data_IF_521537135447
#
_entry.id   IF_521537135447
#
_cell.length_a   1.000
_cell.length_b   1.000
_cell.length_c   1.000
_cell.angle_alpha   90.00
_cell.angle_beta   90.00
_cell.angle_gamma   90.00
#
_symmetry.space_group_name_H-M   'P 1'
#
loop_
_entity.id
_entity.type
_entity.pdbx_description
1 polymer ?
#
# COMPACT_ATOMS: atom_id res chain seq x y z
N UNK A 1 7.96 12.28 20.22
CA UNK A 1 9.23 11.59 20.13
C UNK A 1 10.03 12.93 18.91
N UNK A 2 11.55 12.62 19.30
CA UNK A 2 12.46 13.28 18.46
C UNK A 2 12.87 12.88 17.48
N UNK A 3 13.12 13.49 16.31
CA UNK A 3 13.47 13.82 14.72
C UNK A 3 14.61 13.16 14.77
N UNK A 4 15.79 12.59 15.77
CA UNK A 4 16.82 12.36 15.90
C UNK A 4 16.30 10.44 16.09
N UNK A 5 15.75 10.25 17.07
CA UNK A 5 15.83 8.68 17.24
C UNK A 5 14.71 8.14 16.05
N UNK A 6 14.03 9.50 14.75
CA UNK A 6 13.04 8.51 13.88
C UNK A 6 14.31 8.09 12.80
N UNK A 7 15.35 8.68 12.56
CA UNK A 7 16.82 9.02 11.54
C UNK A 7 17.50 8.04 12.12
N UNK A 8 17.85 7.67 13.54
CA UNK A 8 19.01 6.78 13.96
C UNK A 8 17.89 5.23 14.10
N UNK A 9 17.15 5.45 14.11
CA UNK A 9 16.02 4.11 13.90
C UNK A 9 16.57 3.32 12.38
N UNK A 10 15.92 4.25 11.47
CA UNK A 10 16.77 3.92 10.26
C UNK A 10 18.16 3.59 9.74
N UNK A 11 18.46 4.04 10.49
CA UNK A 11 20.53 3.43 10.08
C UNK A 11 20.42 2.05 10.40
N UNK A 12 21.21 1.47 9.53
CA UNK A 12 21.76 0.45 9.37
C UNK A 12 20.73 -0.79 9.24
N UNK A 13 19.43 -0.30 8.71
CA UNK A 13 18.23 -0.81 8.20
C UNK A 13 18.08 -1.58 7.10
N UNK A 14 17.35 -2.89 6.77
CA UNK A 14 17.04 -3.30 5.73
C UNK A 14 15.70 -3.21 5.78
N UNK A 15 14.63 -2.42 4.57
CA UNK A 15 14.15 -2.10 4.58
C UNK A 15 13.04 -2.65 3.61
N UNK A 16 11.90 -3.91 3.73
CA UNK A 16 11.40 -4.12 2.22
C UNK A 16 10.59 -3.37 2.23
N UNK A 17 9.78 -2.78 0.47
CA UNK A 17 8.30 -1.92 0.12
C UNK A 17 8.24 -2.16 -0.95
N UNK A 18 6.85 -2.82 -0.43
CA UNK A 18 6.12 -3.38 -1.70
C UNK A 18 5.11 -2.02 -2.60
N UNK A 19 4.89 -2.17 -3.27
CA UNK A 19 3.82 -1.45 -3.80
C UNK A 19 4.95 -0.10 -4.66
N UNK A 20 6.14 -0.35 -4.83
CA UNK A 20 7.50 0.72 -4.72
C UNK A 20 6.57 1.91 -6.01
N UNK A 21 6.39 1.50 -6.96
CA UNK A 21 5.98 2.22 -7.54
C UNK A 21 4.93 3.35 -8.28
N UNK A 22 4.25 3.03 -6.29
CA UNK A 22 3.18 3.35 -5.83
C UNK A 22 3.15 5.15 -5.64
N UNK A 23 2.08 5.91 -5.61
CA UNK A 23 2.63 7.73 -5.11
C UNK A 23 3.55 7.20 -3.51
N UNK A 24 2.95 6.89 -3.22
CA UNK A 24 2.98 6.83 -1.55
C UNK A 24 4.46 6.63 -1.61
N UNK A 25 5.07 5.18 -1.92
CA UNK A 25 5.72 4.68 -1.62
C UNK A 25 6.59 5.32 -2.18
N UNK A 26 6.83 5.87 -3.52
CA UNK A 26 8.14 6.87 -4.20
C UNK A 26 8.32 7.85 -3.21
N UNK A 27 7.17 8.75 -2.20
CA UNK A 27 7.56 9.57 -1.79
C UNK A 27 8.49 9.05 0.27
N UNK A 28 8.03 7.42 0.11
CA UNK A 28 8.15 7.14 1.32
C UNK A 28 10.14 6.60 1.19
N UNK A 29 10.51 6.14 0.08
CA UNK A 29 11.63 6.04 -0.42
C UNK A 29 12.65 7.04 -0.40
N UNK A 30 12.03 8.12 -1.49
CA UNK A 30 13.00 9.34 -1.77
C UNK A 30 13.29 9.91 0.16
N UNK A 31 12.22 9.89 0.65
CA UNK A 31 12.32 10.53 2.56
C UNK A 31 13.23 9.77 2.97
N UNK A 32 13.40 8.07 2.77
CA UNK A 32 14.79 7.45 3.69
C UNK A 32 16.24 7.60 3.06
N UNK A 33 16.04 7.88 1.68
CA UNK A 33 17.49 7.86 0.89
C UNK A 33 17.78 9.34 1.34
N UNK A 34 16.98 10.38 1.44
CA UNK A 34 17.06 11.74 1.49
C UNK A 34 17.61 12.29 2.90
N UNK A 35 17.29 11.31 3.75
CA UNK A 35 17.10 11.30 5.42
C UNK A 35 17.78 10.68 5.59
N UNK A 36 18.36 9.95 5.59
CA UNK A 36 19.32 8.40 6.43
C UNK A 36 20.09 7.78 4.98
N UNK A 37 21.36 8.36 4.92
CA UNK A 37 22.29 7.78 4.05
C UNK A 37 22.87 6.38 4.24
N UNK A 38 22.51 6.39 5.71
CA UNK A 38 23.39 5.06 6.56
C UNK A 38 22.33 3.69 6.42
N UNK A 39 21.05 4.42 5.71
CA UNK A 39 20.10 2.39 5.71
C UNK A 39 20.73 1.35 4.69
N UNK A 40 20.55 0.64 5.37
CA UNK A 40 21.71 -0.45 5.05
C UNK A 40 21.20 -0.93 3.74
N UNK A 41 20.34 -0.96 3.77
CA UNK A 41 19.17 -1.86 2.08
C UNK A 41 17.84 -1.25 2.41
N UNK A 42 17.46 -0.69 0.57
CA UNK A 42 16.43 -1.10 0.36
C UNK A 42 15.63 -2.15 -0.95
N UNK A 43 14.93 -3.11 -0.82
CA UNK A 43 14.87 -4.14 -1.46
C UNK A 43 12.86 -3.13 -1.72
N UNK A 44 13.14 -3.39 -3.14
CA UNK A 44 11.86 -2.79 -3.60
C UNK A 44 11.46 -3.48 -4.59
N UNK A 45 9.74 -4.38 -4.25
CA UNK A 45 9.48 -5.43 -4.86
C UNK A 45 8.38 -4.37 -5.81
N UNK A 46 8.55 -4.55 -7.42
CA UNK A 46 8.54 -4.60 -8.59
C UNK A 46 7.83 -5.35 -9.20
N UNK A 47 6.62 -5.51 -9.96
CA UNK A 47 5.50 -6.43 -10.37
C UNK A 47 6.54 -6.51 -12.05
N UNK A 48 7.06 -7.58 -12.13
CA UNK A 48 8.05 -7.61 -13.51
C UNK A 48 8.33 -9.49 -13.74
N UNK A 49 8.75 -9.01 -15.09
CA UNK A 49 8.83 -10.74 -15.57
C UNK A 49 10.28 -11.37 -14.67
N UNK A 50 11.15 -10.68 -14.71
CA UNK A 50 12.69 -10.91 -14.12
C UNK A 50 13.42 -9.29 -14.00
N UNK A 51 14.68 -9.93 -13.28
CA UNK A 51 15.46 -8.57 -12.66
C UNK A 51 15.10 -7.31 -13.81
N UNK A 52 15.77 -7.53 -14.81
CA UNK A 52 15.96 -6.71 -15.37
C UNK A 52 14.97 -5.80 -16.20
N UNK A 53 13.94 -6.18 -16.16
CA UNK A 53 12.69 -5.25 -16.26
C UNK A 53 12.55 -4.70 -15.04
N UNK A 54 12.52 -5.21 -13.66
CA UNK A 54 12.07 -4.65 -12.54
C UNK A 54 13.24 -3.61 -11.82
N UNK A 55 14.75 -3.36 -12.67
CA UNK A 55 15.47 -2.19 -12.41
C UNK A 55 14.84 -1.53 -13.88
N UNK A 56 14.49 -1.99 -14.89
CA UNK A 56 14.18 -0.65 -15.64
C UNK A 56 12.83 0.11 -15.28
N UNK A 57 11.59 -0.39 -14.41
CA UNK A 57 10.92 0.26 -14.03
C UNK A 57 11.06 0.81 -12.52
N UNK A 58 12.39 0.55 -11.99
CA UNK A 58 13.00 1.20 -10.98
C UNK A 58 13.53 2.18 -11.36
N UNK A 59 14.25 2.29 -12.72
CA UNK A 59 15.01 3.57 -13.52
C UNK A 59 13.69 4.77 -13.10
N UNK A 60 12.69 4.19 -14.39
CA UNK A 60 11.38 5.24 -15.63
C UNK A 60 10.47 5.46 -14.45
N UNK A 61 9.87 4.46 -13.61
CA UNK A 61 8.69 4.76 -12.97
C UNK A 61 9.06 5.25 -11.19
N UNK A 62 10.38 5.34 -10.83
CA UNK A 62 10.33 5.58 -9.28
C UNK A 62 11.78 6.56 -9.46
N UNK A 63 12.91 6.45 -9.78
CA UNK A 63 14.18 7.44 -9.91
C UNK A 63 13.98 8.31 -10.94
N UNK A 64 13.31 8.59 -11.60
CA UNK A 64 13.59 9.12 -12.92
C UNK A 64 12.41 10.54 -12.31
N UNK A 65 11.39 10.43 -11.98
CA UNK A 65 10.78 11.21 -11.35
C UNK A 65 10.85 12.19 -10.63
N UNK A 66 10.35 13.71 -11.11
CA UNK A 66 10.69 14.78 -10.16
C UNK A 66 10.46 14.76 -9.46
N UNK A 67 9.96 13.94 -8.28
CA UNK A 67 9.93 13.84 -6.80
C UNK A 67 11.65 13.79 -6.23
N UNK A 68 12.39 12.94 -7.00
CA UNK A 68 13.90 12.82 -6.65
C UNK A 68 14.86 14.27 -6.67
N UNK A 69 14.34 14.88 -7.45
CA UNK A 69 15.05 16.17 -7.82
C UNK A 69 15.75 16.72 -6.84
N UNK A 70 15.68 16.78 -5.47
CA UNK A 70 16.18 17.57 -4.24
C UNK A 70 17.17 16.45 -4.08
N UNK A 71 17.04 15.15 -4.22
CA UNK A 71 18.27 13.96 -3.88
C UNK A 71 19.22 14.10 -5.30
N UNK A 72 18.64 14.22 -6.09
CA UNK A 72 19.52 14.53 -7.35
C UNK A 72 20.26 15.63 -7.19
N UNK A 73 19.95 16.63 -6.79
CA UNK A 73 21.05 17.94 -6.90
C UNK A 73 21.93 17.86 -5.88
N UNK A 74 21.35 17.00 -4.14
CA UNK A 74 22.12 16.97 -3.57
C UNK A 74 23.26 15.77 -3.43
N UNK A 75 23.37 14.84 -3.94
CA UNK A 75 23.95 13.88 -4.53
C UNK A 75 24.76 13.94 -5.55
N UNK A 76 24.13 14.46 -6.71
CA UNK A 76 24.86 15.25 -8.17
C UNK A 76 25.35 13.96 -8.41
N UNK A 77 26.96 13.64 -8.68
CA UNK A 77 27.03 12.12 -9.63
C UNK A 77 27.37 11.16 -8.83
N UNK A 78 27.27 11.26 -7.23
CA UNK A 78 26.81 10.37 -6.61
C UNK A 78 25.86 9.48 -6.61
N UNK A 79 24.62 9.84 -7.19
CA UNK A 79 23.53 9.45 -7.08
C UNK A 79 23.11 7.69 -7.43
N UNK A 80 23.66 8.08 -8.75
CA UNK A 80 23.82 6.47 -9.27
C UNK A 80 24.83 5.35 -8.44
N UNK A 81 25.51 5.70 -7.99
CA UNK A 81 26.78 4.90 -6.07
C UNK A 81 25.59 4.62 -5.32
N UNK A 82 25.11 6.15 -4.94
CA UNK A 82 24.10 5.44 -3.96
C UNK A 82 22.77 4.21 -4.23
N UNK A 83 22.29 4.93 -5.53
CA UNK A 83 20.70 3.75 -5.67
C UNK A 83 21.47 2.50 -5.99
N UNK A 84 22.48 2.26 -6.65
CA UNK A 84 23.21 0.91 -7.10
C UNK A 84 23.75 -0.05 -5.85
N UNK A 85 24.14 0.86 -4.50
CA UNK A 85 24.73 -0.02 -3.08
C UNK A 85 23.47 0.32 -2.22
N UNK A 86 22.12 0.79 -2.36
CA UNK A 86 21.21 1.05 -1.31
C UNK A 86 19.49 0.41 -1.47
N UNK A 87 19.95 0.40 -3.27
CA UNK A 87 18.48 0.23 -3.61
C UNK A 87 18.90 -1.34 -4.47
N UNK A 88 17.62 -2.15 -4.23
CA UNK A 88 17.87 -4.14 -4.68
C UNK A 88 16.09 -3.50 -5.35
N UNK A 89 15.64 -3.45 -6.57
CA UNK A 89 15.08 -4.00 -7.06
C UNK A 89 14.43 -5.22 -7.25
N UNK A 90 13.49 -5.41 -6.66
CA UNK A 90 12.98 -7.72 -6.72
C UNK A 90 11.88 -7.50 -7.65
N UNK A 91 11.67 -8.41 -8.65
CA UNK A 91 11.32 -9.10 -9.69
C UNK A 91 10.21 -9.62 -8.83
N UNK A 92 8.46 -9.60 -8.77
CA UNK A 92 7.80 -10.07 -7.90
C UNK A 92 6.50 -9.36 -7.91
N UNK A 93 5.61 -10.21 -7.39
CA UNK A 93 4.42 -10.07 -7.27
C UNK A 93 3.43 -10.31 -5.62
N UNK A 94 3.25 -9.40 -5.12
CA UNK A 94 2.29 -9.70 -3.58
C UNK A 94 1.21 -10.74 -3.63
N UNK A 95 0.58 -11.18 -5.20
CA UNK A 95 -0.81 -12.29 -5.14
C UNK A 95 0.15 -13.72 -4.99
N UNK A 96 1.52 -13.26 -5.10
CA UNK A 96 1.92 -15.32 -5.21
C UNK A 96 2.85 -15.50 -3.78
N UNK A 97 3.03 -16.36 -3.63
CA UNK A 97 3.52 -17.10 -2.58
C UNK A 97 4.97 -16.80 -2.39
N UNK A 98 5.75 -16.59 -1.29
CA UNK A 98 6.71 -16.02 -1.24
C UNK A 98 7.26 -14.25 -2.08
N UNK A 99 5.97 -13.76 -2.62
CA UNK A 99 5.68 -12.70 -2.98
C UNK A 99 6.80 -12.72 -4.89
N UNK A 100 6.16 -13.94 -4.89
CA UNK A 100 6.34 -14.28 -6.91
C UNK A 100 8.24 -14.23 -6.95
N UNK A 101 8.87 -14.37 -6.31
CA UNK A 101 10.23 -13.88 -6.32
C UNK A 101 11.09 -15.31 -6.88
N UNK A 102 11.12 -15.57 -7.96
CA UNK A 102 11.67 -16.58 -8.44
C UNK A 102 13.24 -17.00 -7.84
N UNK A 103 13.91 -16.22 -7.87
CA UNK A 103 15.55 -16.23 -7.50
C UNK A 103 15.07 -16.60 -5.75
N UNK A 104 15.69 -17.83 -5.21
CA UNK A 104 15.61 -18.68 -3.97
C UNK A 104 17.14 -17.89 -2.98
N UNK A 105 17.66 -17.90 -3.72
CA UNK A 105 18.97 -17.03 -3.09
C UNK A 105 18.60 -16.04 -2.58
N UNK A 106 18.00 -14.60 -3.65
CA UNK A 106 17.79 -13.96 -2.85
C UNK A 106 16.27 -13.17 -1.99
N UNK A 107 15.73 -14.69 -1.58
CA UNK A 107 14.14 -15.10 -0.89
C UNK A 107 14.90 -15.03 0.33
N UNK A 108 16.45 -15.91 0.19
CA UNK A 108 16.80 -16.46 1.22
C UNK A 108 17.57 -15.29 2.18
N UNK A 109 18.05 -14.21 1.19
CA UNK A 109 18.74 -13.54 1.87
C UNK A 109 18.00 -12.23 2.77
N UNK A 110 16.65 -11.70 1.69
CA UNK A 110 15.77 -11.21 2.46
C UNK A 110 15.35 -11.93 3.89
N UNK A 111 14.94 -12.97 3.78
CA UNK A 111 14.74 -13.66 5.31
C UNK A 111 15.67 -13.67 6.30
N UNK A 112 16.90 -13.53 5.81
CA UNK A 112 18.40 -13.02 6.74
C UNK A 112 18.92 -11.63 7.36
N UNK A 113 18.23 -10.87 6.03
CA UNK A 113 18.33 -9.73 6.31
C UNK A 113 17.50 -8.33 6.72
N UNK A 114 16.24 -8.21 6.13
CA UNK A 114 15.14 -8.02 6.35
C UNK A 114 14.81 -7.57 8.00
N UNK A 115 15.08 -6.36 8.13
CA UNK A 115 14.37 -5.52 9.45
C UNK A 115 12.73 -5.59 9.83
N UNK A 116 12.27 -4.69 8.61
CA UNK A 116 11.11 -3.88 8.45
C UNK A 116 10.63 -4.22 6.78
N UNK A 117 9.48 -4.59 7.11
CA UNK A 117 8.52 -4.54 5.69
C UNK A 117 7.30 -4.01 6.16
N UNK A 118 7.39 -2.64 4.89
CA UNK A 118 6.05 -1.51 4.09
C UNK A 118 5.75 -1.80 3.29
N UNK A 119 4.26 -2.70 4.10
CA UNK A 119 3.59 -3.00 2.70
C UNK A 119 2.10 -1.81 2.58
N UNK A 120 2.83 -1.16 1.02
CA UNK A 120 2.03 -0.02 0.14
C UNK A 120 1.42 -0.49 -0.84
N UNK A 121 1.74 -2.00 -1.13
CA UNK A 121 0.91 -2.56 -2.30
C UNK A 121 -0.39 -2.74 -2.20
N UNK A 122 -1.39 -2.20 -3.10
CA UNK A 122 -2.94 -2.28 -3.33
C UNK A 122 -3.36 -1.84 -4.55
N UNK A 123 -4.87 -2.33 -4.76
CA UNK A 123 -5.22 -1.53 -6.08
C UNK A 123 -5.84 -0.69 -5.16
N UNK A 124 -6.00 0.57 -5.34
CA UNK A 124 -7.14 1.77 -4.91
C UNK A 124 -8.20 2.01 -5.76
N UNK A 125 -8.40 1.61 -6.87
CA UNK A 125 -9.58 1.69 -7.82
C UNK A 125 -10.86 1.40 -7.00
N UNK A 126 -11.73 2.22 -7.04
CA UNK A 126 -13.13 1.69 -6.22
C UNK A 126 -13.85 0.94 -7.49
N UNK A 127 -13.94 1.00 -8.19
CA UNK A 127 -14.39 -0.19 -9.61
C UNK A 127 -13.70 -1.13 -9.71
N UNK A 128 -12.63 -1.45 -9.11
CA UNK A 128 -11.61 -2.72 -9.81
C UNK A 128 -12.85 -4.42 -10.05
N UNK A 129 -11.84 -5.11 -10.29
CA UNK A 129 -12.47 -6.22 -10.91
C UNK A 129 -12.91 -7.03 -8.79
N UNK A 130 -13.48 -7.28 -8.51
CA UNK A 130 -13.69 -8.28 -7.37
C UNK A 130 -12.60 -9.49 -6.93
N UNK A 131 -12.14 -10.40 -7.83
CA UNK A 131 -11.16 -11.35 -7.69
C UNK A 131 -9.62 -10.53 -7.91
N UNK A 132 -9.59 -9.27 -8.67
CA UNK A 132 -7.84 -8.37 -8.90
C UNK A 132 -8.02 -8.03 -7.27
N UNK A 133 -9.63 -7.37 -7.18
CA UNK A 133 -9.34 -6.50 -5.40
C UNK A 133 -8.78 -7.36 -4.60
N UNK A 134 -9.84 -8.43 -4.17
CA UNK A 134 -9.34 -9.63 -3.32
C UNK A 134 -8.19 -9.91 -2.98
N UNK A 135 -7.53 -10.73 -4.67
CA UNK A 135 -6.48 -10.89 -4.52
C UNK A 135 -5.32 -10.80 -4.38
N UNK A 136 -5.37 -8.82 -4.94
CA UNK A 136 -4.18 -7.89 -3.98
C UNK A 136 -4.39 -7.39 -2.76
N UNK A 137 -5.34 -6.71 -2.16
CA UNK A 137 -5.34 -5.71 -1.23
C UNK A 137 -5.75 -6.97 -0.20
N UNK A 138 -6.27 -8.32 -0.33
CA UNK A 138 -6.61 -9.00 1.01
C UNK A 138 -5.84 -10.27 0.87
N UNK A 139 -5.75 -11.25 0.00
CA UNK A 139 -4.18 -11.85 -0.07
C UNK A 139 -3.09 -12.19 -0.11
N UNK A 140 -2.42 -10.77 -0.93
CA UNK A 140 -1.50 -10.17 -1.14
C UNK A 140 -1.14 -9.64 -0.04
N UNK A 141 -1.62 -9.07 0.81
CA UNK A 141 -1.37 -8.76 2.06
C UNK A 141 -0.97 -9.78 3.27
N UNK A 142 -1.80 -11.10 3.09
CA UNK A 142 -1.25 -12.11 3.96
C UNK A 142 0.17 -12.50 3.24
N UNK A 143 0.75 -12.79 2.20
CA UNK A 143 1.39 -12.87 1.33
C UNK A 143 2.67 -12.01 2.12
N UNK A 144 2.68 -11.08 2.10
CA UNK A 144 2.70 -10.10 2.61
C UNK A 144 3.58 -10.35 3.97
N UNK A 145 2.50 -10.49 4.59
CA UNK A 145 2.82 -10.72 6.18
C UNK A 145 3.21 -12.09 6.48
N UNK A 146 2.99 -13.45 5.54
CA UNK A 146 3.70 -14.96 5.78
C UNK A 146 5.28 -14.54 5.13
N UNK A 147 5.72 -13.82 4.46
CA UNK A 147 6.92 -13.65 4.06
C UNK A 147 8.15 -12.35 4.89
N UNK A 148 7.28 -11.87 6.13
CA UNK A 148 7.72 -10.97 6.87
C UNK A 148 7.97 -11.78 8.21
N UNK A 149 7.28 -12.69 8.72
CA UNK A 149 7.43 -13.99 9.35
C UNK A 149 8.41 -14.75 9.15
N UNK A 150 9.06 -15.21 8.09
CA UNK A 150 10.10 -15.64 7.56
C UNK A 150 11.39 -15.01 7.53
N UNK A 151 11.37 -13.78 8.14
CA UNK A 151 12.48 -12.58 8.23
C UNK A 151 12.88 -12.91 9.45
N UNK A 152 14.08 -13.47 9.82
CA UNK A 152 15.00 -13.89 10.97
C UNK A 152 15.08 -12.93 11.91
N UNK A 153 15.10 -11.19 11.59
CA UNK A 153 15.34 -10.10 11.75
C UNK A 153 14.38 -9.33 11.79
N UNK A 154 13.29 -9.65 11.61
CA UNK A 154 12.15 -8.70 11.50
C UNK A 154 12.04 -8.08 12.82
N UNK A 155 11.47 -6.63 12.94
CA UNK A 155 11.44 -5.78 13.91
C UNK A 155 9.77 -5.78 13.61
N UNK A 156 9.18 -5.49 12.79
CA UNK A 156 7.73 -4.85 12.26
C UNK A 156 7.36 -5.18 10.82
N UNK A 157 5.93 -5.23 10.55
CA UNK A 157 4.87 -5.38 9.42
C UNK A 157 4.26 -4.34 9.23
N UNK A 158 4.83 -2.55 8.65
CA UNK A 158 3.53 -1.90 8.93
C UNK A 158 2.96 -2.07 7.61
N UNK A 159 1.56 -2.05 7.45
CA UNK A 159 0.50 -2.00 6.68
C UNK A 159 0.25 -0.96 5.90
N UNK A 160 -0.24 -0.04 5.29
CA UNK A 160 -0.86 0.87 4.76
C UNK A 160 -2.28 0.84 4.36
N UNK A 161 -3.23 0.87 5.24
CA UNK A 161 -4.86 0.44 4.96
C UNK A 161 -5.30 1.69 4.57
N UNK A 162 -6.51 2.26 4.99
CA UNK A 162 -7.56 3.52 4.50
C UNK A 162 -8.33 3.61 5.92
N UNK A 163 -8.46 5.01 6.08
CA UNK A 163 -9.49 5.39 7.20
C UNK A 163 -11.04 4.87 7.13
N UNK A 164 -11.17 4.96 5.99
CA UNK A 164 -12.83 4.53 4.74
C UNK A 164 -12.67 3.13 5.10
N UNK A 165 -12.02 2.18 5.83
CA UNK A 165 -12.81 0.87 6.72
C UNK A 165 -13.54 0.75 7.50
N UNK A 166 -13.84 2.18 7.97
CA UNK A 166 -15.03 1.90 8.94
C UNK A 166 -16.02 2.87 8.21
N UNK A 167 -16.36 2.61 6.87
CA UNK A 167 -17.38 2.53 5.97
C UNK A 167 -17.79 4.34 6.33
N UNK A 168 -19.55 4.38 6.39
CA UNK A 168 -20.05 5.28 6.67
C UNK A 168 -20.52 5.37 8.30
N UNK A 169 -19.70 4.81 9.10
CA UNK A 169 -20.29 5.09 10.85
C UNK A 169 -19.64 6.62 10.61
N UNK A 170 -20.86 7.31 12.00
CA UNK A 170 -20.39 8.29 12.66
C UNK A 170 -20.08 8.44 13.64
N UNK A 171 -19.73 9.68 13.99
CA UNK A 171 -19.80 9.89 15.61
C UNK A 171 -18.03 9.46 15.97
N UNK A 172 -17.97 8.93 16.77
CA UNK A 172 -16.48 8.51 17.79
C UNK A 172 -16.12 7.41 17.10
N UNK A 173 -15.21 7.11 16.44
CA UNK A 173 -14.67 5.80 15.57
C UNK A 173 -13.35 5.42 16.32
N UNK A 174 -12.95 4.48 16.84
CA UNK A 174 -12.23 3.90 18.13
C UNK A 174 -11.25 3.15 16.73
N UNK A 175 -9.44 3.24 17.39
CA UNK A 175 -8.79 2.46 16.33
C UNK A 175 -8.55 1.23 16.52
N UNK A 176 -9.61 0.76 16.99
CA UNK A 176 -9.47 -0.90 17.54
C UNK A 176 -9.47 -1.37 16.38
N UNK A 177 -8.66 -3.05 16.41
CA UNK A 177 -8.79 -3.71 15.51
C UNK A 177 -10.16 -4.15 14.98
N UNK A 178 -10.05 -4.61 13.40
CA UNK A 178 -11.40 -6.06 12.87
C UNK A 178 -10.93 -6.91 13.50
N UNK A 179 -11.89 -7.84 13.81
CA UNK A 179 -11.78 -8.83 14.18
C UNK A 179 -12.34 -10.10 13.23
N UNK A 180 -11.99 -11.04 12.81
CA UNK A 180 -12.61 -12.47 11.85
C UNK A 180 -13.88 -12.19 11.57
N UNK A 181 -14.60 -11.98 10.38
CA UNK A 181 -16.21 -11.75 10.20
C UNK A 181 -17.30 -10.48 10.92
N UNK A 182 -16.32 -9.69 11.29
CA UNK A 182 -17.12 -8.20 11.79
C UNK A 182 -17.58 -7.64 10.52
N UNK A 183 -19.02 -7.00 10.21
CA UNK A 183 -19.37 -6.28 9.61
C UNK A 183 -19.56 -4.59 10.18
N UNK A 184 -19.92 -4.02 9.33
CA UNK A 184 -20.23 -2.44 9.59
C UNK A 184 -21.59 -2.40 10.07
N UNK A 185 -22.80 -3.25 9.20
CA UNK A 185 -24.28 -2.75 9.17
C UNK A 185 -24.39 -4.77 10.20
N UNK A 186 -23.71 -5.19 10.42
CA UNK A 186 -24.36 -6.52 11.86
C UNK A 186 -24.74 -7.83 11.12
N UNK A 187 -24.74 -7.50 9.96
CA UNK A 187 -24.92 -8.74 9.01
C UNK A 187 -23.39 -9.79 9.25
N UNK A 188 -23.90 -10.86 9.73
CA UNK A 188 -23.24 -12.13 10.41
C UNK A 188 -22.54 -13.03 8.42
N UNK A 189 -22.09 -13.54 9.27
CA UNK A 189 -21.53 -14.31 7.93
C UNK A 189 -20.67 -14.04 6.90
N UNK A 190 -19.51 -13.15 7.36
CA UNK A 190 -18.46 -12.79 6.97
C UNK A 190 -17.67 -13.38 7.04
N UNK A 191 -16.91 -14.41 5.98
CA UNK A 191 -16.22 -15.78 6.16
C UNK A 191 -15.37 -15.18 4.49
N UNK A 192 -13.60 -14.76 4.57
CA UNK A 192 -12.85 -14.23 4.04
C UNK A 192 -12.57 -15.47 3.00
N UNK A 193 -12.30 -16.56 3.35
CA UNK A 193 -12.86 -17.91 2.42
C UNK A 193 -13.59 -18.22 1.46
N UNK A 194 -14.70 -18.09 2.09
CA UNK A 194 -16.03 -18.12 1.55
C UNK A 194 -15.76 -17.34 0.38
N UNK A 195 -15.77 -15.94 0.56
CA UNK A 195 -15.44 -14.59 -0.33
C UNK A 195 -14.61 -15.32 -1.79
N UNK A 196 -13.39 -16.13 -1.35
CA UNK A 196 -12.43 -16.65 -2.24
C UNK A 196 -12.89 -17.81 -3.05
N UNK A 197 -13.85 -18.23 -2.73
CA UNK A 197 -14.81 -19.39 -3.10
C UNK A 197 -15.90 -18.48 -3.72
N UNK A 198 -16.59 -18.00 -3.72
CA UNK A 198 -17.41 -17.08 -4.67
C UNK A 198 -16.89 -16.57 -5.72
N UNK A 199 -15.71 -15.68 -5.65
CA UNK A 199 -14.97 -15.32 -6.47
C UNK A 199 -14.48 -16.26 -7.49
N UNK A 200 -14.24 -17.23 -6.89
CA UNK A 200 -13.62 -18.41 -8.06
C UNK A 200 -14.60 -19.06 -8.26
N UNK A 201 -15.77 -19.67 -8.16
CA UNK A 201 -17.13 -20.16 -8.75
C UNK A 201 -17.72 -19.09 -9.73
N UNK A 202 -17.52 -17.50 -9.48
CA UNK A 202 -18.21 -16.67 -10.63
C UNK A 202 -17.64 -16.55 -11.92
N UNK A 203 -16.24 -16.77 -11.71
CA UNK A 203 -15.40 -16.71 -12.38
C UNK A 203 -15.12 -17.85 -13.46
N UNK A 204 -15.30 -19.23 -12.72
CA UNK A 204 -15.42 -20.47 -13.49
C UNK A 204 -16.80 -20.32 -14.36
N UNK A 205 -17.73 -20.43 -13.75
CA UNK A 205 -19.00 -19.68 -14.56
C UNK A 205 -18.81 -18.86 -15.82
N UNK A 206 -18.66 -17.76 -15.83
CA UNK A 206 -18.39 -16.82 -16.82
C UNK A 206 -17.02 -16.99 -17.84
N UNK A 207 -16.79 -17.70 -17.21
CA UNK A 207 -15.82 -18.57 -18.43
C UNK A 207 -16.03 -19.93 -19.19
N UNK A 208 -16.97 -20.87 -18.66
CA UNK A 208 -17.99 -22.03 -18.97
C UNK A 208 -18.94 -21.29 -19.87
N UNK A 209 -19.22 -20.23 -19.72
CA UNK A 209 -20.40 -19.62 -20.63
C UNK A 209 -19.43 -18.54 -21.45
N UNK A 210 -18.11 -18.65 -21.70
CA UNK A 210 -17.50 -18.13 -23.12
C UNK A 210 -17.78 -16.43 -23.14
N UNK A 211 -18.22 -15.99 -21.42
CA UNK A 211 -17.86 -14.36 -21.79
C UNK A 211 -17.00 -13.94 -22.15
N UNK A 212 -17.06 -12.88 -22.68
CA UNK A 212 -16.22 -11.92 -23.18
C UNK A 212 -15.37 -11.48 -21.55
N UNK A 213 -13.78 -10.74 -21.96
CA UNK A 213 -13.28 -10.45 -21.30
C UNK A 213 -14.33 -8.54 -20.78
N UNK A 214 -14.86 -8.21 -21.54
CA UNK A 214 -15.61 -6.93 -21.04
C UNK A 214 -16.90 -7.27 -20.32
N UNK A 215 -17.57 -8.78 -20.45
CA UNK A 215 -18.47 -9.08 -19.95
C UNK A 215 -18.15 -9.38 -18.44
N UNK A 216 -16.39 -10.33 -18.16
CA UNK A 216 -16.50 -10.82 -17.10
C UNK A 216 -15.66 -9.97 -16.13
N UNK A 217 -15.21 -8.20 -16.67
CA UNK A 217 -14.58 -7.20 -16.24
C UNK A 217 -15.78 -6.84 -15.41
N UNK A 218 -17.15 -6.71 -15.87
CA UNK A 218 -18.78 -5.85 -15.38
C UNK A 218 -19.08 -6.55 -14.25
N UNK A 219 -19.62 -7.89 -15.20
CA UNK A 219 -20.02 -9.34 -13.78
C UNK A 219 -18.79 -9.01 -12.33
N UNK A 220 -17.60 -9.13 -12.03
CA UNK A 220 -17.02 -8.88 -11.11
C UNK A 220 -16.92 -7.62 -10.54
N UNK A 221 -17.03 -6.82 -11.10
CA UNK A 221 -17.25 -5.20 -10.37
C UNK A 221 -18.43 -5.34 -9.62
N UNK A 222 -19.79 -5.99 -10.50
CA UNK A 222 -20.76 -5.62 -9.41
C UNK A 222 -20.70 -6.54 -8.77
N UNK A 223 -20.04 -7.87 -8.46
CA UNK A 223 -20.25 -8.78 -7.81
C UNK A 223 -19.47 -8.24 -6.80
N UNK A 224 -18.18 -7.01 -6.99
CA UNK A 224 -17.20 -6.75 -5.79
C UNK A 224 -18.53 -5.89 -5.06
N UNK A 225 -19.18 -5.08 -5.89
CA UNK A 225 -19.78 -3.89 -5.22
C UNK A 225 -20.99 -4.38 -4.27
N UNK A 226 -21.60 -5.46 -4.72
CA UNK A 226 -22.91 -6.11 -4.17
C UNK A 226 -22.28 -6.79 -2.68
N UNK A 227 -20.91 -7.61 -3.00
CA UNK A 227 -20.80 -8.01 -1.57
C UNK A 227 -20.37 -7.08 -0.43
N UNK A 228 -19.52 -5.96 -0.76
CA UNK A 228 -18.78 -4.99 0.11
C UNK A 228 -20.32 -4.09 0.94
N UNK A 229 -21.89 -4.05 -0.14
CA UNK A 229 -22.71 -3.60 0.59
C UNK A 229 -23.33 -4.43 1.32
N UNK A 230 -23.37 -5.76 0.93
CA UNK A 230 -24.15 -6.65 1.84
C UNK A 230 -23.50 -6.63 3.39
N UNK A 231 -22.09 -6.11 3.42
CA UNK A 231 -21.28 -6.82 4.90
C UNK A 231 -20.80 -5.18 5.22
N UNK A 232 -22.25 -3.78 4.79
CA UNK A 232 -21.49 -2.93 4.88
C UNK A 232 -20.82 -1.34 4.81
N UNK A 233 -20.27 -2.04 3.53
CA UNK A 233 -18.97 -1.05 3.09
C UNK A 233 -19.56 -0.56 1.77
N UNK A 234 -18.89 0.72 1.48
CA UNK A 234 -19.08 1.44 0.40
C UNK A 234 -19.36 0.95 -1.09
N UNK A 235 -18.25 0.15 -1.09
CA UNK A 235 -17.17 0.13 -2.17
C UNK A 235 -16.21 -1.31 -1.88
N UNK A 236 -15.89 -1.88 -3.18
CA UNK A 236 -14.63 -3.06 -3.18
C UNK A 236 -13.51 -2.88 -3.06
N UNK A 237 -12.88 -1.99 -2.89
CA UNK A 237 -11.80 -1.32 -2.62
C UNK A 237 -11.58 -1.35 -0.82
N UNK A 238 -12.77 -0.32 -0.33
CA UNK A 238 -12.82 -0.48 1.28
C UNK A 238 -12.89 -1.96 1.97
N UNK A 239 -14.04 -2.58 1.68
CA UNK A 239 -13.85 -4.15 1.58
C UNK A 239 -13.06 -4.62 1.99
N UNK A 240 -12.14 -4.89 0.65
CA UNK A 240 -11.27 -5.96 0.54
C UNK A 240 -9.90 -5.35 1.39
N UNK A 241 -9.94 -4.03 1.81
CA UNK A 241 -8.97 -3.45 3.08
C UNK A 241 -9.38 -4.00 4.52
N UNK A 242 -10.34 -3.65 4.88
CA UNK A 242 -10.98 -4.44 5.61
C UNK A 242 -10.67 -5.84 5.94
N UNK A 243 -11.06 -6.67 4.92
CA UNK A 243 -10.83 -7.89 5.15
C UNK A 243 -9.08 -8.06 5.06
N UNK A 244 -8.18 -7.49 4.77
CA UNK A 244 -6.77 -7.36 4.80
C UNK A 244 -6.39 -7.20 6.17
N UNK A 245 -7.32 -6.33 6.56
CA UNK A 245 -6.78 -5.64 8.25
C UNK A 245 -7.22 -6.91 9.26
N UNK A 246 -8.45 -7.60 8.97
CA UNK A 246 -8.85 -8.97 9.60
C UNK A 246 -8.24 -10.18 9.83
N UNK A 247 -7.21 -10.36 8.64
CA UNK A 247 -6.67 -11.41 8.00
C UNK A 247 -5.15 -10.99 8.69
N UNK A 248 -4.78 -10.06 8.55
CA UNK A 248 -3.71 -9.70 9.33
C UNK A 248 -3.36 -9.89 10.92
N UNK A 249 -4.48 -9.39 11.17
CA UNK A 249 -4.84 -9.06 12.31
C UNK A 249 -5.19 -10.57 13.20
N UNK A 250 -5.76 -10.81 12.22
CA UNK A 250 -5.96 -13.06 12.90
C UNK A 250 -3.82 -13.26 12.86
N UNK A 251 -4.02 -13.47 11.54
CA UNK A 251 -2.54 -14.13 11.35
C UNK A 251 -1.36 -13.68 11.92
N UNK A 252 -1.32 -12.51 12.31
CA UNK A 252 0.27 -11.33 12.94
C UNK A 252 0.53 -12.16 13.92
N UNK A 253 0.31 -13.52 14.82
CA UNK A 253 1.06 -14.31 15.57
C UNK A 253 2.23 -13.05 16.93
N UNK A 254 2.81 -13.72 16.64
CA UNK A 254 3.50 -12.38 17.66
C UNK A 254 4.74 -11.72 16.73
N UNK A 255 4.18 -11.54 15.55
CA UNK A 255 5.31 -10.27 14.37
C UNK A 255 4.10 -8.87 14.91
N UNK A 256 5.08 -8.02 15.21
CA UNK A 256 4.94 -6.53 15.54
C UNK A 256 3.67 -6.13 14.40
N UNK A 257 2.82 -5.51 14.66
CA UNK A 257 2.07 -5.05 13.17
C UNK A 257 1.59 -3.21 13.09
N UNK A 258 1.69 -2.79 12.45
CA UNK A 258 1.62 -1.75 12.78
C UNK A 258 0.14 -1.32 11.51
N UNK A 259 -1.18 -0.75 11.62
CA UNK A 259 -2.18 -0.60 10.66
C UNK A 259 -1.96 1.02 10.50
N UNK A 260 -1.52 1.48 9.40
CA UNK A 260 -2.23 3.33 9.50
C UNK A 260 -2.72 3.27 8.43
N UNK A 261 -4.33 4.12 8.59
CA UNK A 261 -5.58 4.19 8.42
C UNK A 261 -5.63 5.77 7.65
N UNK A 262 -4.76 6.09 6.42
CA UNK A 262 -5.07 7.47 5.28
C UNK A 262 -6.13 7.81 5.47
N UNK A 263 -6.87 9.32 5.03
CA UNK A 263 -7.72 9.48 4.78
C UNK A 263 -7.53 9.86 2.57
N UNK A 264 -7.88 10.49 2.40
CA UNK A 264 -7.52 11.01 0.69
C UNK A 264 -6.00 11.73 1.04
N UNK A 265 -5.40 11.32 0.93
CA UNK A 265 -3.68 11.67 0.57
C UNK A 265 -4.19 12.63 -1.22
N UNK A 266 -3.28 13.73 -0.88
CA UNK A 266 -3.05 14.39 -2.08
C UNK A 266 -1.40 14.75 -2.17
N UNK A 267 -1.11 15.86 -2.87
CA UNK A 267 0.14 16.49 -3.06
C UNK A 267 1.01 16.36 -1.71
N UNK A 268 2.06 16.48 -1.86
CA UNK A 268 3.28 17.23 -0.59
C UNK A 268 3.04 18.33 -0.42
N UNK A 269 2.47 18.92 0.91
CA UNK A 269 2.85 19.58 1.94
C UNK A 269 3.47 20.71 1.78
N UNK A 270 5.40 19.92 2.09
CA UNK A 270 6.54 20.57 2.41
C UNK A 270 7.72 19.70 1.65
N UNK A 271 7.53 19.25 1.66
CA UNK A 271 8.70 17.69 1.86
C UNK A 271 8.82 16.80 0.26
N UNK A 272 9.68 16.16 -0.53
CA UNK A 272 10.93 16.96 -0.64
C UNK A 272 10.11 18.42 -1.43
N UNK A 273 9.52 18.42 -1.88
CA UNK A 273 9.45 20.40 -2.14
C UNK A 273 7.52 20.37 -2.17
N UNK A 274 6.75 21.67 -1.80
CA UNK A 274 5.44 21.49 -2.17
C UNK A 274 4.52 21.06 -3.59
N UNK A 275 3.58 20.72 -3.55
CA UNK A 275 2.71 20.04 -4.67
C UNK A 275 3.31 19.18 -5.46
N UNK A 276 3.98 18.56 -5.10
CA UNK A 276 4.26 17.28 -6.13
C UNK A 276 3.47 16.30 -5.72
N UNK A 277 2.67 15.54 -6.75
CA UNK A 277 1.60 14.55 -6.91
C UNK A 277 1.66 13.78 -8.45
N UNK A 278 1.90 12.97 -8.21
CA UNK A 278 1.96 11.58 -9.33
C UNK A 278 0.27 11.35 -10.05
N UNK A 279 0.75 12.00 -11.14
CA UNK A 279 -1.17 11.84 -11.80
C UNK A 279 -1.94 12.65 -10.98
N UNK A 280 -3.50 12.37 -11.65
CA UNK A 280 -4.43 13.13 -11.41
C UNK A 280 -5.44 12.17 -10.57
N UNK A 281 -5.95 12.14 -9.03
CA UNK A 281 -6.86 11.31 -8.65
C UNK A 281 -7.43 11.77 -8.06
N UNK A 282 -8.68 11.02 -7.89
CA UNK A 282 -9.86 11.60 -7.67
C UNK A 282 -10.33 13.12 -7.29
N UNK A 283 -9.61 13.63 -6.04
CA UNK A 283 -9.94 15.18 -5.52
C UNK A 283 -9.06 16.03 -6.79
N UNK A 284 -7.74 15.60 -6.88
CA UNK A 284 -6.97 16.40 -8.05
C UNK A 284 -7.76 16.58 -8.58
N UNK A 285 -8.29 15.62 -9.67
CA UNK A 285 -9.00 16.04 -10.94
C UNK A 285 -9.94 17.35 -10.66
N UNK A 286 -10.59 17.81 -9.72
CA UNK A 286 -11.33 18.52 -9.22
C UNK A 286 -10.59 19.90 -9.06
N UNK A 287 -9.46 19.84 -8.36
CA UNK A 287 -8.21 20.72 -8.74
C UNK A 287 -7.85 21.52 -9.73
N UNK A 288 -7.47 20.05 -11.07
CA UNK A 288 -7.22 21.05 -11.84
C UNK A 288 -8.52 21.06 -12.82
N UNK A 289 -9.54 20.65 -13.04
CA UNK A 289 -11.17 21.35 -13.65
C UNK A 289 -11.00 22.64 -13.17
N UNK A 290 -10.91 23.27 -12.11
CA UNK A 290 -11.21 24.34 -11.11
C UNK A 290 -10.28 25.23 -12.20
N UNK A 291 -9.03 25.11 -11.79
CA UNK A 291 -7.68 25.82 -12.16
C UNK A 291 -7.55 25.60 -13.61
N UNK A 292 -8.21 24.90 -14.82
CA UNK A 292 -8.07 24.95 -16.23
C UNK A 292 -9.49 26.14 -16.51
N UNK A 293 -10.26 26.45 -15.65
CA UNK A 293 -11.77 26.66 -15.89
C UNK A 293 -12.87 26.06 -16.46
N UNK A 294 -12.49 24.50 -16.49
CA UNK A 294 -13.23 23.85 -16.75
C UNK A 294 -14.39 23.28 -16.03
N UNK A 295 -13.85 23.56 -14.73
CA UNK A 295 -15.17 23.60 -13.50
C UNK A 295 -15.35 24.42 -13.00
N UNK A 296 -16.80 25.23 -13.09
CA UNK A 296 -16.40 26.79 -12.69
C UNK A 296 -17.07 26.74 -11.01
N UNK A 297 -18.00 25.33 -10.32
CA UNK A 297 -18.16 25.26 -8.94
C UNK A 297 -18.40 23.95 -8.74
N UNK A 298 -17.79 23.12 -7.73
CA UNK A 298 -18.36 21.57 -7.10
C UNK A 298 -19.49 21.61 -6.43
N UNK A 299 -20.16 21.39 -6.74
CA UNK A 299 -21.81 20.63 -6.18
C UNK A 299 -21.33 19.56 -4.85
N UNK A 300 -21.72 20.26 -3.61
CA UNK A 300 -21.98 19.58 -2.52
C UNK A 300 -22.55 19.57 -1.23
N UNK A 301 -22.35 19.18 -0.52
CA UNK A 301 -23.03 20.52 0.84
C UNK A 301 -21.81 21.25 1.37
N UNK A 302 -22.55 22.12 1.57
CA UNK A 302 -20.85 23.11 2.28
C UNK A 302 -20.76 22.88 3.80
N UNK A 303 -21.42 22.19 4.40
CA UNK A 303 -20.67 21.41 5.55
C UNK A 303 -20.51 20.07 5.96
N UNK A 304 -20.52 19.77 4.46
CA UNK A 304 -19.56 18.61 4.17
C UNK A 304 -17.71 18.78 4.41
N UNK A 305 -17.31 17.77 5.29
CA UNK A 305 -15.75 17.90 5.95
C UNK A 305 -15.36 17.23 4.60
N UNK A 306 -14.31 17.83 4.12
CA UNK A 306 -13.66 17.02 2.62
C UNK A 306 -12.20 17.03 3.92
N UNK A 307 -11.74 15.51 4.43
CA UNK A 307 -10.82 15.36 4.79
C UNK A 307 -10.10 14.69 3.81
N UNK A 308 -8.24 15.70 3.69
CA UNK A 308 -7.25 15.80 2.50
C UNK A 308 -6.26 15.51 3.80
N UNK A 309 -5.20 14.50 3.35
CA UNK A 309 -4.12 14.67 4.83
C UNK A 309 -3.22 14.88 3.05
N UNK A 310 -1.57 15.44 3.25
CA UNK A 310 -0.58 15.49 2.75
C UNK A 310 0.09 14.28 2.34
N UNK A 311 0.60 14.28 1.41
CA UNK A 311 1.19 12.67 1.20
C UNK A 311 2.64 12.69 2.35
N UNK A 312 3.53 13.67 2.48
CA UNK A 312 4.23 13.73 2.97
C UNK A 312 4.12 13.99 4.81
N UNK A 313 3.17 14.31 4.96
CA UNK A 313 2.47 14.02 6.84
C UNK A 313 1.93 12.46 7.00
N UNK A 314 1.67 12.10 5.70
CA UNK A 314 0.80 10.51 5.77
C UNK A 314 2.70 9.48 5.95
N UNK A 315 3.62 10.08 5.22
CA UNK A 315 5.20 9.56 5.46
C UNK A 315 5.84 9.76 6.79
N UNK A 316 5.39 10.55 6.97
CA UNK A 316 6.28 11.45 8.20
C UNK A 316 5.43 10.21 9.25
N UNK A 317 4.49 9.94 9.56
CA UNK A 317 3.56 9.14 9.94
C UNK A 317 3.81 8.32 10.03
N UNK A 318 4.10 7.25 9.31
CA UNK A 318 4.43 6.19 9.18
C UNK A 318 5.73 5.63 9.78
N UNK A 319 6.93 6.69 9.53
CA UNK A 319 8.03 6.56 9.81
C UNK A 319 8.68 6.62 11.49
N UNK A 320 7.27 7.52 12.02
CA UNK A 320 7.21 7.62 13.53
C UNK A 320 6.35 6.25 14.01
N UNK A 321 5.15 6.34 13.37
CA UNK A 321 4.68 4.52 13.70
C UNK A 321 5.89 3.42 13.94
N UNK A 322 6.31 3.44 12.85
CA UNK A 322 7.78 2.38 12.54
C UNK A 322 8.33 2.55 13.87
N UNK A 323 8.99 3.29 14.35
CA UNK A 323 9.62 3.78 15.61
C UNK A 323 9.17 3.53 17.32
N UNK A 324 8.13 3.92 16.77
CA UNK A 324 7.16 4.16 18.51
C UNK A 324 7.13 2.03 18.67
N UNK A 325 6.65 1.26 17.65
CA UNK A 325 5.90 0.50 17.68
C UNK A 325 7.29 -1.09 17.57
N UNK A 326 8.83 -0.89 16.98
CA UNK A 326 9.94 -1.36 16.66
C UNK A 326 10.61 -1.83 18.23
N UNK A 327 10.56 -1.25 18.97
CA UNK A 327 10.93 -1.34 20.22
C UNK A 327 9.86 -2.08 21.42
N UNK A 328 8.96 -1.92 21.47
CA UNK A 328 7.62 -2.95 21.91
C UNK A 328 7.97 -4.67 22.06
N UNK A 329 9.01 -4.71 20.96
CA UNK A 329 8.60 -6.21 20.73
C UNK A 329 9.98 -7.13 21.70
N UNK A 330 10.39 -6.39 22.66
CA UNK A 330 11.47 -6.81 23.79
C UNK A 330 10.66 -7.76 24.77
#
# INVERSE_FOLDING_TARGET
MELGSVIQFLENRTILVTGATGFLAKIFVEKILRVQPNVKKLYLLLRAADTKSATQRLHNEVIAKDLFRVLKEKMGANLNSLISVKVTPVAGDITCENLGVKDSNLVEEMWKEVDVVVNLAATTNFDERYDVALAINTVGAVHVLNFAKKCAKIKLLLHVSTAYVSGEREGLILENPYYLGETLNGTSGLDIEAEKQVVETRLNELQDENATEKSITSAMKDLGLQRARQYGWPNTYVFTKAMAEMELGHLKENLPLVIIRPTIITSTYKEPFPGWVEGVRTIDSLAVGYGKGRITCFLGDPKSIADLIPADMVVNAMMVAMVAHANEAL
#
